data_IF_108866502388
#
_entry.id   IF_108866502388
#
_cell.length_a   1.000
_cell.length_b   1.000
_cell.length_c   1.000
_cell.angle_alpha   90.00
_cell.angle_beta   90.00
_cell.angle_gamma   90.00
#
_symmetry.space_group_name_H-M   'P 1'
#
loop_
_entity.id
_entity.type
_entity.pdbx_description
1 polymer ?
#
# COMPACT_ATOMS: atom_id res chain seq x y z
N UNK A 1 2.99 6.46 100.55
CA UNK A 1 2.14 6.56 99.10
C UNK A 1 3.30 7.41 98.22
N UNK A 2 2.99 6.29 97.29
CA UNK A 2 3.40 6.46 95.98
C UNK A 2 2.84 6.42 94.56
N UNK A 3 2.53 7.51 94.15
CA UNK A 3 1.31 7.59 93.02
C UNK A 3 1.95 7.58 91.53
N UNK A 4 2.42 6.14 90.91
CA UNK A 4 2.80 5.60 89.79
C UNK A 4 1.71 6.42 88.48
N UNK A 5 2.25 7.81 87.82
CA UNK A 5 1.91 7.98 86.82
C UNK A 5 1.88 6.78 85.60
N UNK A 6 0.73 6.88 84.87
CA UNK A 6 0.08 6.07 83.53
C UNK A 6 1.45 7.38 82.73
N UNK A 7 1.75 6.01 81.82
CA UNK A 7 2.56 6.75 80.33
C UNK A 7 1.91 6.92 79.70
N UNK A 8 2.20 7.67 78.91
CA UNK A 8 1.33 8.11 77.40
C UNK A 8 1.54 7.17 76.32
N UNK A 9 0.32 6.44 75.82
CA UNK A 9 0.28 6.00 75.30
C UNK A 9 -0.30 6.36 73.68
N UNK A 10 0.84 6.63 72.48
CA UNK A 10 0.36 6.80 71.39
C UNK A 10 -0.14 6.02 70.62
N UNK A 11 -1.50 5.85 69.42
CA UNK A 11 -1.75 5.62 68.74
C UNK A 11 -0.77 5.14 67.75
N UNK A 12 -0.71 3.86 66.84
CA UNK A 12 0.13 3.34 65.83
C UNK A 12 -0.06 3.89 64.70
N UNK A 13 0.64 4.75 63.99
CA UNK A 13 -0.30 5.64 62.79
C UNK A 13 -0.25 4.43 61.80
N UNK A 14 -1.87 4.62 61.58
CA UNK A 14 -1.72 3.60 60.24
C UNK A 14 -1.14 4.09 59.04
N UNK A 15 -0.71 2.84 58.43
CA UNK A 15 0.27 3.68 57.16
C UNK A 15 -0.84 2.71 56.06
N UNK A 16 -2.12 2.51 55.71
CA UNK A 16 -2.61 1.96 54.98
C UNK A 16 -3.49 2.83 53.73
N UNK A 17 -3.24 2.55 52.53
CA UNK A 17 -4.13 3.25 51.62
C UNK A 17 -3.76 3.80 50.10
N UNK A 18 -2.45 4.55 50.49
CA UNK A 18 -1.54 5.42 49.27
C UNK A 18 -1.44 4.16 48.26
N UNK A 19 -0.55 3.39 48.86
CA UNK A 19 0.02 2.04 47.44
C UNK A 19 -1.50 1.60 46.92
N UNK A 20 -1.95 1.04 47.70
CA UNK A 20 -3.30 0.60 46.86
C UNK A 20 -4.29 1.61 46.16
N UNK A 21 -4.38 2.45 46.30
CA UNK A 21 -5.10 3.52 45.47
C UNK A 21 -4.19 3.72 44.14
N UNK A 22 -2.92 3.86 44.12
CA UNK A 22 -2.11 4.02 43.31
C UNK A 22 -1.81 2.84 42.18
N UNK A 23 -2.32 1.61 42.61
CA UNK A 23 -2.24 0.22 41.77
C UNK A 23 -3.51 0.41 41.15
N UNK A 24 -4.42 0.84 41.82
CA UNK A 24 -5.61 0.85 41.15
C UNK A 24 -6.09 1.83 39.94
N UNK A 25 -5.69 2.69 39.97
CA UNK A 25 -5.43 4.08 38.98
C UNK A 25 -4.63 3.29 37.65
N UNK A 26 -3.21 2.63 38.37
CA UNK A 26 -2.27 2.25 36.92
C UNK A 26 -3.07 1.48 36.13
N UNK A 27 -3.79 -0.08 37.04
CA UNK A 27 -4.51 -0.51 36.49
C UNK A 27 -5.57 -0.19 35.98
N UNK A 28 -6.26 0.50 36.29
CA UNK A 28 -7.49 1.63 35.51
C UNK A 28 -6.76 1.92 34.11
N UNK A 29 -5.77 2.86 34.04
CA UNK A 29 -5.19 3.44 33.35
C UNK A 29 -5.01 2.72 32.00
N UNK A 30 -4.05 1.47 32.50
CA UNK A 30 -3.70 -0.04 31.74
C UNK A 30 -4.71 -0.01 30.65
N UNK A 31 -6.16 -0.80 31.59
CA UNK A 31 -7.01 -1.23 30.73
C UNK A 31 -7.93 -0.02 29.75
N UNK A 32 -7.88 0.92 30.05
CA UNK A 32 -8.19 2.23 29.44
C UNK A 32 -7.87 2.17 27.85
N UNK A 33 -6.47 2.41 28.12
CA UNK A 33 -4.70 2.30 26.66
C UNK A 33 -5.70 0.88 26.02
N UNK A 34 -5.31 -0.36 26.71
CA UNK A 34 -5.95 -1.42 26.15
C UNK A 34 -7.38 -1.34 25.53
N UNK A 35 -8.49 -0.65 26.00
CA UNK A 35 -9.77 -0.74 25.83
C UNK A 35 -9.42 -0.02 24.53
N UNK A 36 -8.50 1.70 24.43
CA UNK A 36 -8.64 2.33 23.39
C UNK A 36 -7.80 1.65 22.37
N UNK A 37 -7.09 1.10 22.53
CA UNK A 37 -6.30 0.19 21.41
C UNK A 37 -7.51 -0.84 20.35
N UNK A 38 -7.62 -1.52 21.32
CA UNK A 38 -8.96 -2.83 20.81
C UNK A 38 -10.10 -1.88 20.13
N UNK A 39 -10.69 -0.53 20.58
CA UNK A 39 -11.72 -0.19 19.69
C UNK A 39 -11.04 0.36 18.81
N UNK A 40 -9.60 0.59 18.28
CA UNK A 40 -9.23 1.40 17.38
C UNK A 40 -8.78 0.38 16.33
N UNK A 41 -8.76 -0.65 16.81
CA UNK A 41 -8.29 -1.41 15.89
C UNK A 41 -9.46 -2.02 15.31
N UNK A 42 -10.91 -2.60 16.24
CA UNK A 42 -12.04 -3.22 15.76
C UNK A 42 -12.55 -2.27 14.73
N UNK A 43 -12.77 -0.80 15.02
CA UNK A 43 -13.03 0.43 13.81
C UNK A 43 -12.24 -0.09 13.12
N UNK A 44 -11.29 0.53 12.69
CA UNK A 44 -10.25 0.06 11.48
C UNK A 44 -10.35 -1.11 10.67
N UNK A 45 -10.77 -2.22 11.52
CA UNK A 45 -11.32 -3.08 10.58
C UNK A 45 -12.22 -3.04 10.03
N UNK A 46 -13.25 -2.91 10.84
CA UNK A 46 -14.80 -2.54 9.83
C UNK A 46 -14.53 -1.77 9.29
N UNK A 47 -14.25 -0.25 9.68
CA UNK A 47 -14.20 0.51 8.32
C UNK A 47 -13.78 0.48 7.01
N UNK A 48 -12.14 -0.41 7.37
CA UNK A 48 -11.49 -1.24 6.13
C UNK A 48 -11.99 -2.25 5.01
N UNK A 49 -13.02 -3.03 6.31
CA UNK A 49 -13.87 -4.47 5.42
C UNK A 49 -15.14 -3.16 4.76
N UNK A 50 -16.18 -2.39 4.83
CA UNK A 50 -16.88 -1.71 4.31
C UNK A 50 -16.25 -0.71 3.19
N UNK A 51 -15.29 -0.07 3.41
CA UNK A 51 -14.96 0.51 2.59
C UNK A 51 -14.50 -0.51 1.17
N UNK A 52 -13.78 -1.81 1.35
CA UNK A 52 -13.90 -2.70 0.44
C UNK A 52 -14.66 -3.21 -0.16
N UNK A 53 -15.91 -3.22 0.52
CA UNK A 53 -16.86 -3.78 0.42
C UNK A 53 -17.70 -2.43 -0.52
N UNK A 54 -17.50 -1.19 -0.16
CA UNK A 54 -18.82 -0.68 -0.82
C UNK A 54 -17.58 0.54 -2.12
N UNK A 55 -16.52 0.05 -2.39
CA UNK A 55 -15.76 0.80 -3.11
C UNK A 55 -15.79 0.23 -4.37
N UNK A 56 -15.81 0.96 -5.58
CA UNK A 56 -15.94 0.17 -7.05
C UNK A 56 -14.21 0.07 -7.08
N UNK A 57 -13.99 -1.29 -7.55
CA UNK A 57 -12.80 -1.65 -7.86
C UNK A 57 -12.08 -1.06 -9.33
N UNK A 58 -11.33 -0.04 -9.25
CA UNK A 58 -10.33 0.49 -10.58
C UNK A 58 -10.06 -0.42 -11.11
N UNK A 59 -9.73 -0.16 -12.40
CA UNK A 59 -9.43 -0.88 -13.08
C UNK A 59 -9.96 -2.89 -13.30
N UNK A 60 -9.33 -3.53 -14.28
CA UNK A 60 -9.64 -4.54 -14.51
C UNK A 60 -8.64 -6.16 -14.08
N UNK A 61 -9.05 -7.21 -13.18
CA UNK A 61 -8.47 -7.86 -12.82
C UNK A 61 -7.71 -8.93 -13.54
N UNK A 62 -7.01 -8.80 -14.13
CA UNK A 62 -5.91 -9.78 -14.89
C UNK A 62 -5.66 -11.01 -14.45
N UNK A 63 -6.10 -12.25 -14.70
CA UNK A 63 -5.34 -13.39 -13.99
C UNK A 63 -4.38 -13.90 -14.94
N UNK A 64 -2.99 -13.78 -14.42
CA UNK A 64 -1.86 -14.00 -14.89
C UNK A 64 -1.57 -15.61 -14.27
N UNK A 65 -0.24 -16.55 -14.56
CA UNK A 65 0.33 -17.42 -14.13
C UNK A 65 0.64 -17.60 -12.63
N UNK A 66 1.40 -15.62 -12.37
CA UNK A 66 1.90 -15.94 -11.05
C UNK A 66 0.57 -15.23 -9.72
N UNK A 67 -1.00 -15.11 -10.06
CA UNK A 67 -1.82 -14.49 -9.44
C UNK A 67 -2.59 -13.85 -10.40
N UNK A 68 -3.04 -13.31 -9.55
CA UNK A 68 -3.88 -11.69 -10.30
C UNK A 68 -3.20 -10.01 -10.22
N UNK A 69 -3.64 -9.63 -11.40
CA UNK A 69 -2.88 -8.04 -11.74
C UNK A 69 -4.02 -6.93 -11.91
N UNK A 70 -3.69 -5.88 -11.54
CA UNK A 70 -4.47 -4.83 -11.45
C UNK A 70 -4.34 -3.70 -12.88
N UNK A 71 -4.80 -3.56 -14.15
CA UNK A 71 -4.85 -2.90 -14.88
C UNK A 71 -5.85 -2.18 -15.40
N UNK A 72 -5.63 -0.94 -15.28
CA UNK A 72 -6.76 0.21 -15.90
C UNK A 72 -6.06 0.73 -17.26
N UNK A 73 -7.52 1.12 -18.23
CA UNK A 73 -7.51 1.27 -19.37
C UNK A 73 -7.79 2.23 -19.71
N UNK A 74 -7.45 3.88 -19.72
CA UNK A 74 -8.41 4.96 -20.34
C UNK A 74 -7.89 5.37 -21.55
N UNK A 75 -9.18 5.88 -22.06
CA UNK A 75 -8.61 6.88 -23.59
C UNK A 75 -8.85 5.60 -24.51
N UNK A 76 -9.01 6.11 -25.76
CA UNK A 76 -9.11 5.22 -27.17
C UNK A 76 -8.14 5.25 -28.59
N UNK A 77 -7.52 6.47 -27.70
CA UNK A 77 -6.50 6.82 -28.88
C UNK A 77 -5.52 5.74 -29.87
N UNK A 78 -5.09 5.67 -30.84
CA UNK A 78 -4.45 4.92 -31.97
C UNK A 78 -2.91 4.06 -31.31
N UNK A 79 -2.58 5.34 -30.44
CA UNK A 79 -1.14 4.80 -29.70
C UNK A 79 -1.41 4.46 -28.71
N UNK A 80 -0.58 3.07 -27.82
CA UNK A 80 -0.46 2.97 -26.40
C UNK A 80 0.43 3.41 -25.26
N UNK A 81 0.36 4.18 -24.70
CA UNK A 81 1.11 4.52 -23.15
C UNK A 81 1.00 3.64 -22.52
N UNK A 82 2.29 2.81 -21.83
CA UNK A 82 1.89 1.93 -20.70
C UNK A 82 2.94 2.57 -19.62
N UNK A 83 2.21 2.97 -18.14
CA UNK A 83 2.43 3.71 -17.25
C UNK A 83 2.79 2.39 -15.85
N UNK A 84 4.30 2.68 -15.85
CA UNK A 84 4.51 1.45 -14.72
C UNK A 84 5.15 2.50 -13.36
N UNK A 85 4.74 1.95 -12.16
CA UNK A 85 5.34 2.62 -10.92
C UNK A 85 6.20 2.06 -10.19
N UNK A 86 7.02 2.94 -10.05
CA UNK A 86 8.17 2.69 -9.07
C UNK A 86 8.05 2.31 -8.05
N UNK A 87 9.35 1.72 -7.34
CA UNK A 87 9.28 1.97 -6.24
C UNK A 87 8.84 3.04 -5.36
N UNK A 88 8.24 2.93 -4.42
CA UNK A 88 7.66 4.46 -3.43
C UNK A 88 6.21 4.73 -4.14
N UNK A 89 5.72 4.09 -5.27
CA UNK A 89 4.23 4.08 -5.66
C UNK A 89 3.26 3.14 -5.32
N UNK A 90 2.17 3.38 -4.01
CA UNK A 90 1.65 2.27 -3.82
C UNK A 90 0.33 1.83 -4.14
N UNK A 91 -0.18 2.58 -5.15
CA UNK A 91 -1.03 2.73 -6.06
C UNK A 91 -1.22 3.19 -7.49
N UNK A 92 -0.13 2.56 -7.97
CA UNK A 92 0.08 3.43 -9.56
C UNK A 92 -1.26 4.12 -10.74
N UNK A 93 -2.63 3.17 -10.50
CA UNK A 93 -3.54 3.83 -10.83
C UNK A 93 -4.05 5.29 -10.29
N UNK A 94 -4.06 5.36 -9.31
CA UNK A 94 -4.30 6.32 -8.32
C UNK A 94 -3.66 7.88 -8.76
N UNK A 95 -2.08 7.12 -8.41
CA UNK A 95 -0.60 8.00 -8.31
C UNK A 95 -0.74 8.79 -9.67
N UNK A 96 -1.09 8.03 -10.68
CA UNK A 96 -0.66 8.31 -11.63
C UNK A 96 -2.45 9.04 -12.34
N UNK A 97 -3.48 8.86 -11.65
CA UNK A 97 -4.39 9.71 -12.40
C UNK A 97 -4.63 11.11 -13.29
N UNK A 98 -4.03 11.97 -12.21
CA UNK A 98 -3.60 13.58 -13.00
C UNK A 98 -2.54 13.39 -14.22
N UNK A 99 -2.18 12.45 -14.60
CA UNK A 99 -1.37 12.10 -15.98
C UNK A 99 -1.77 11.37 -16.80
N UNK A 100 -3.03 10.40 -16.26
CA UNK A 100 -3.75 9.51 -17.19
C UNK A 100 -4.89 10.51 -17.91
N UNK A 101 -5.29 11.40 -17.11
CA UNK A 101 -6.45 12.58 -17.50
C UNK A 101 -5.89 13.48 -18.32
N UNK A 102 -4.42 13.73 -18.63
CA UNK A 102 -3.76 14.87 -19.75
C UNK A 102 -3.21 13.96 -20.73
N UNK A 103 -3.94 12.43 -20.75
CA UNK A 103 -2.79 11.83 -22.01
C UNK A 103 -4.21 10.91 -22.44
N UNK A 104 -5.03 10.91 -22.13
CA UNK A 104 -6.19 10.16 -22.16
C UNK A 104 -6.84 10.46 -23.16
N UNK A 105 -7.04 11.87 -23.78
CA UNK A 105 -7.38 12.50 -24.80
C UNK A 105 -7.00 12.11 -26.14
N UNK A 106 -5.60 11.86 -25.97
CA UNK A 106 -4.95 11.52 -27.45
C UNK A 106 -4.59 9.96 -27.39
N UNK A 107 -4.18 9.39 -26.14
CA UNK A 107 -3.60 7.98 -26.51
C UNK A 107 -4.62 7.16 -25.73
N UNK A 108 -4.74 5.74 -25.55
CA UNK A 108 -4.67 4.42 -25.03
C UNK A 108 -3.69 4.33 -23.77
N UNK A 109 -3.93 4.99 -22.51
CA UNK A 109 -3.19 4.78 -21.62
C UNK A 109 -3.52 3.50 -20.42
N UNK A 110 -2.67 3.06 -20.60
CA UNK A 110 -2.54 1.22 -19.55
C UNK A 110 -1.38 1.78 -18.45
N UNK A 111 -2.42 1.46 -17.04
CA UNK A 111 -1.44 1.32 -16.04
C UNK A 111 -1.63 -0.12 -15.60
N UNK A 112 -0.17 -0.06 -15.07
CA UNK A 112 -0.38 -1.40 -14.45
C UNK A 112 0.13 -1.68 -13.16
N UNK A 113 -0.35 -2.54 -12.26
CA UNK A 113 0.27 -2.37 -10.81
C UNK A 113 0.41 -3.47 -10.48
N UNK A 114 1.93 -3.74 -10.74
CA UNK A 114 2.36 -4.81 -10.46
C UNK A 114 2.06 -6.10 -8.88
N UNK A 115 2.02 -7.03 -8.91
CA UNK A 115 2.14 -7.64 -7.80
C UNK A 115 2.57 -6.70 -6.27
N UNK A 116 1.98 -6.62 -5.24
CA UNK A 116 2.27 -6.06 -4.09
C UNK A 116 1.96 -4.99 -3.89
N UNK A 117 1.13 -4.04 -5.19
CA UNK A 117 0.72 -2.40 -5.66
C UNK A 117 -0.93 -2.54 -5.69
N UNK A 118 -1.34 -1.83 -5.20
CA UNK A 118 -2.84 -1.43 -5.75
C UNK A 118 -3.66 -2.73 -5.33
N UNK A 119 -4.55 -2.99 -6.25
CA UNK A 119 -5.11 -4.02 -6.24
C UNK A 119 -4.68 -5.15 -6.70
N UNK A 120 -3.32 -5.22 -6.94
CA UNK A 120 -2.82 -6.81 -7.50
C UNK A 120 -2.55 -7.59 -6.15
N UNK A 121 -2.52 -8.89 -6.48
CA UNK A 121 -2.13 -9.69 -5.24
C UNK A 121 -0.91 -9.23 -4.81
N UNK A 122 -0.95 -9.53 -3.48
CA UNK A 122 0.10 -9.15 -2.44
C UNK A 122 1.24 -10.68 -2.65
N UNK A 123 0.90 -11.60 -2.91
CA UNK A 123 1.67 -13.00 -3.19
C UNK A 123 2.76 -12.41 -3.99
N UNK A 124 4.24 -12.80 -4.27
CA UNK A 124 4.86 -12.73 -5.19
C UNK A 124 5.96 -13.38 -5.30
N UNK A 125 6.23 -14.14 -7.16
CA UNK A 125 7.08 -14.75 -6.71
C UNK A 125 8.73 -14.09 -6.78
N UNK A 126 9.48 -15.09 -7.12
CA UNK A 126 10.93 -13.93 -6.59
C UNK A 126 11.12 -12.74 -7.44
N UNK A 127 11.55 -12.00 -6.84
CA UNK A 127 11.53 -10.38 -7.46
C UNK A 127 12.79 -9.99 -8.28
N UNK A 128 12.86 -11.05 -9.32
CA UNK A 128 13.94 -10.90 -10.01
C UNK A 128 13.47 -10.27 -11.30
N UNK A 129 14.07 -8.82 -12.16
CA UNK A 129 13.79 -8.34 -12.97
C UNK A 129 13.12 -9.05 -14.29
N UNK A 130 13.71 -10.70 -14.59
CA UNK A 130 13.09 -11.30 -15.64
C UNK A 130 11.74 -11.94 -14.57
N UNK A 131 11.57 -12.23 -14.02
CA UNK A 131 10.01 -12.56 -13.33
C UNK A 131 9.35 -11.37 -13.65
N UNK A 132 9.62 -9.94 -12.89
CA UNK A 132 9.07 -8.99 -13.32
C UNK A 132 8.21 -8.39 -14.50
N UNK A 133 9.50 -8.64 -15.39
CA UNK A 133 9.69 -8.50 -16.85
C UNK A 133 8.25 -10.10 -17.79
N UNK A 134 8.61 -10.71 -17.19
CA UNK A 134 7.58 -12.04 -17.69
C UNK A 134 6.05 -11.68 -17.21
N UNK A 135 6.11 -11.29 -15.84
CA UNK A 135 4.22 -10.85 -15.77
C UNK A 135 3.60 -9.70 -16.28
N UNK A 136 4.85 -8.92 -16.36
CA UNK A 136 4.37 -7.82 -17.18
C UNK A 136 3.47 -7.93 -18.89
N UNK A 137 4.69 -8.89 -19.51
CA UNK A 137 4.77 -9.23 -20.85
C UNK A 137 3.30 -9.80 -20.97
N UNK A 138 2.71 -10.87 -19.83
CA UNK A 138 2.01 -12.34 -19.69
C UNK A 138 0.89 -10.96 -19.62
N UNK A 139 0.50 -9.90 -18.76
CA UNK A 139 -0.44 -9.40 -18.27
C UNK A 139 -0.91 -8.40 -19.48
N UNK A 140 0.01 -7.65 -20.05
CA UNK A 140 -0.52 -7.27 -21.32
C UNK A 140 -0.83 -7.86 -22.34
N UNK A 141 -0.53 -9.06 -23.00
CA UNK A 141 -1.15 -9.77 -23.80
C UNK A 141 -2.20 -10.50 -23.25
N UNK A 142 -2.85 -10.64 -22.14
CA UNK A 142 -3.75 -10.98 -21.68
C UNK A 142 -4.86 -9.90 -21.87
N UNK A 143 -4.57 -8.77 -21.32
CA UNK A 143 -5.60 -7.51 -20.95
C UNK A 143 -5.84 -7.16 -22.72
N UNK A 144 -5.33 -7.75 -23.58
CA UNK A 144 -5.81 -7.36 -25.05
C UNK A 144 -4.56 -6.66 -25.63
N UNK A 145 -4.02 -5.84 -24.92
CA UNK A 145 -3.15 -4.60 -25.60
C UNK A 145 -2.26 -5.10 -26.35
N UNK A 146 -2.94 -5.56 -27.53
CA UNK A 146 -1.89 -5.78 -29.02
C UNK A 146 -0.69 -4.96 -29.29
N UNK A 147 0.40 -5.95 -29.89
CA UNK A 147 1.31 -5.70 -30.89
C UNK A 147 1.04 -4.39 -32.37
N UNK A 148 1.56 -3.00 -31.92
CA UNK A 148 1.72 -2.53 -33.30
C UNK A 148 2.77 -2.57 -34.20
N UNK A 149 2.50 -2.62 -35.35
CA UNK A 149 3.66 -2.85 -36.70
C UNK A 149 4.88 -1.85 -36.32
N UNK A 150 5.97 -2.63 -36.54
CA UNK A 150 7.52 -1.97 -36.21
C UNK A 150 7.38 -0.76 -37.41
N UNK A 151 7.78 0.05 -36.83
CA UNK A 151 7.84 1.51 -38.19
C UNK A 151 9.25 1.21 -38.54
N UNK A 152 10.26 1.65 -39.76
CA UNK A 152 11.36 1.16 -40.50
C UNK A 152 12.16 2.39 -40.01
N UNK A 153 11.73 3.12 -39.31
CA UNK A 153 12.86 4.20 -39.35
C UNK A 153 13.41 4.81 -37.98
N UNK A 154 13.44 4.11 -37.15
CA UNK A 154 13.87 4.30 -35.60
C UNK A 154 15.06 3.15 -35.64
N UNK A 155 16.26 3.88 -35.97
CA UNK A 155 17.92 3.54 -36.20
C UNK A 155 18.31 4.85 -35.56
N UNK A 156 18.62 4.64 -34.09
CA UNK A 156 19.79 5.98 -33.55
C UNK A 156 19.34 5.84 -31.71
N UNK A 157 20.13 4.84 -30.89
CA UNK A 157 20.58 5.18 -29.51
C UNK A 157 20.42 4.70 -28.47
N UNK A 158 21.74 4.00 -28.42
CA UNK A 158 21.85 2.34 -27.54
C UNK A 158 21.07 3.04 -25.85
N UNK A 159 21.19 1.34 -25.70
CA UNK A 159 21.37 1.22 -24.06
C UNK A 159 20.05 0.98 -23.67
N UNK A 160 19.10 0.37 -23.59
CA UNK A 160 18.12 -0.58 -22.76
C UNK A 160 17.16 -1.35 -23.45
N UNK A 161 17.47 -2.71 -23.47
CA UNK A 161 16.82 -3.77 -24.53
C UNK A 161 15.84 -4.52 -24.09
N UNK A 162 14.48 -3.12 -24.12
CA UNK A 162 12.99 -3.39 -24.13
C UNK A 162 12.24 -2.91 -25.24
N UNK A 163 11.97 -3.69 -26.33
CA UNK A 163 11.52 -3.77 -27.73
C UNK A 163 10.01 -4.15 -27.78
N UNK A 164 9.17 -3.93 -27.13
CA UNK A 164 7.64 -3.59 -27.23
C UNK A 164 7.00 -3.26 -28.03
N UNK A 165 5.30 -3.22 -28.22
CA UNK A 165 5.17 -2.58 -28.89
C UNK A 165 4.71 -1.15 -28.33
N UNK A 166 4.12 -1.09 -27.11
CA UNK A 166 3.96 0.21 -26.67
C UNK A 166 5.16 0.51 -25.80
N UNK A 167 5.27 2.24 -25.52
CA UNK A 167 5.89 2.78 -25.29
C UNK A 167 5.88 2.62 -23.30
N UNK A 168 7.00 2.22 -22.89
CA UNK A 168 7.05 1.79 -21.20
C UNK A 168 7.57 3.18 -20.97
N UNK A 169 6.59 4.18 -20.14
CA UNK A 169 7.14 5.34 -19.30
C UNK A 169 7.22 4.53 -18.12
N UNK A 170 8.47 4.22 -17.67
CA UNK A 170 8.28 3.93 -16.08
C UNK A 170 9.41 5.76 -15.58
N UNK A 171 8.78 6.09 -14.22
CA UNK A 171 9.26 6.86 -13.45
C UNK A 171 10.76 6.66 -12.90
N UNK A 172 11.59 7.47 -13.42
CA UNK A 172 12.92 7.15 -12.67
C UNK A 172 13.38 7.45 -11.24
N UNK A 173 13.51 6.13 -10.53
CA UNK A 173 14.45 6.19 -9.02
C UNK A 173 14.40 7.41 -8.59
N UNK A 174 14.47 8.28 -7.30
CA UNK A 174 14.90 9.63 -7.38
C UNK A 174 16.60 9.37 -7.04
N UNK A 175 16.82 8.38 -6.45
CA UNK A 175 18.99 8.15 -6.79
C UNK A 175 19.46 7.90 -8.14
N UNK A 176 19.32 7.93 -8.90
CA UNK A 176 20.01 7.63 -10.32
C UNK A 176 20.14 9.21 -10.49
N UNK A 177 21.07 9.65 -9.78
CA UNK A 177 22.47 10.62 -10.46
C UNK A 177 22.77 10.35 -11.98
N UNK A 178 23.33 11.52 -12.64
CA UNK A 178 24.00 11.48 -14.05
C UNK A 178 24.72 10.47 -14.50
#
# INVERSE_FOLDING_TARGET
MNATRPSPTFPARATGGRGARLLRVTRSVLLSVVALVAVSTLSNAALGAFEKANTDPYGDRVRITGGQVNVSVSGDGERTVVLLGGYGTPSPVLDFAPLVDELDDTYTVVVVERFGYGYSDLEVTGRTVENVSAELHETLARAGVTRQPRSPWSSGIAGTRWSGPYRIVMTRPPWSGP
#
